data_IF_232939057955
#
_entry.id   IF_232939057955
#
_cell.length_a   1.000
_cell.length_b   1.000
_cell.length_c   1.000
_cell.angle_alpha   90.00
_cell.angle_beta   90.00
_cell.angle_gamma   90.00
#
_symmetry.space_group_name_H-M   'P 1'
#
loop_
_entity.id
_entity.type
_entity.pdbx_description
1 polymer ?
#
# COMPACT_ATOMS: atom_id res chain seq x y z
N UNK A 1 24.07 7.09 7.83
CA UNK A 1 23.04 7.32 6.79
C UNK A 1 23.81 7.17 5.20
N UNK A 2 25.12 6.47 5.52
CA UNK A 2 25.99 6.42 3.99
C UNK A 2 24.83 5.57 3.16
N UNK A 3 24.28 4.84 3.42
CA UNK A 3 23.47 3.74 2.37
C UNK A 3 22.55 4.47 1.88
N UNK A 4 22.16 5.74 1.92
CA UNK A 4 21.31 6.45 1.42
C UNK A 4 21.87 7.34 0.62
N UNK A 5 22.90 8.18 0.71
CA UNK A 5 24.02 8.74 -0.01
C UNK A 5 24.26 9.50 -1.00
N UNK A 6 23.99 7.73 -2.03
CA UNK A 6 24.21 7.57 -3.59
C UNK A 6 22.96 8.00 -4.35
N UNK A 7 21.84 7.95 -3.55
CA UNK A 7 20.35 8.02 -4.57
C UNK A 7 20.65 9.31 -4.42
N UNK A 8 20.75 10.07 -3.38
CA UNK A 8 20.80 11.58 -3.27
C UNK A 8 21.48 12.34 -4.55
N UNK A 9 22.77 11.29 -4.99
CA UNK A 9 23.50 12.17 -5.94
C UNK A 9 23.16 11.60 -7.30
N UNK A 10 22.50 10.77 -7.25
CA UNK A 10 22.00 9.89 -8.42
C UNK A 10 20.97 9.07 -8.34
N UNK A 11 19.58 9.68 -8.50
CA UNK A 11 18.16 8.98 -8.52
C UNK A 11 17.52 7.86 -9.30
N UNK A 12 18.46 6.85 -9.70
CA UNK A 12 18.34 5.68 -10.51
C UNK A 12 18.11 4.28 -9.49
N UNK A 13 17.88 3.53 -10.29
CA UNK A 13 17.90 1.75 -9.23
C UNK A 13 18.88 0.94 -9.07
N UNK A 14 20.35 1.66 -9.36
CA UNK A 14 21.59 0.90 -8.99
C UNK A 14 21.52 1.85 -7.60
N UNK A 15 21.17 3.16 -7.26
CA UNK A 15 21.43 3.46 -5.75
C UNK A 15 20.45 3.14 -5.14
N UNK A 16 19.35 2.10 -5.37
CA UNK A 16 18.11 1.91 -4.39
C UNK A 16 18.91 0.69 -3.40
N UNK A 17 18.35 0.71 -1.88
CA UNK A 17 19.13 -0.16 -1.12
C UNK A 17 18.18 -2.06 -1.99
N UNK A 18 19.17 -2.54 -1.82
CA UNK A 18 18.81 -3.81 -1.69
C UNK A 18 18.69 -4.64 -0.71
N UNK A 19 18.37 -5.80 -0.64
CA UNK A 19 18.94 -6.80 0.21
C UNK A 19 19.85 -7.46 0.47
N UNK A 20 20.61 -7.64 1.37
CA UNK A 20 22.31 -8.06 1.39
C UNK A 20 22.34 -8.85 0.54
N UNK A 21 23.71 -9.32 0.16
CA UNK A 21 24.18 -10.32 -0.63
C UNK A 21 23.95 -11.96 -0.02
N UNK A 22 23.32 -12.75 -0.45
CA UNK A 22 22.89 -13.85 0.02
C UNK A 22 21.68 -14.02 0.86
N UNK A 23 21.23 -12.94 1.16
CA UNK A 23 19.92 -12.32 1.74
C UNK A 23 19.06 -12.60 1.53
N UNK A 24 17.79 -13.61 1.17
CA UNK A 24 16.57 -13.46 0.37
C UNK A 24 15.15 -12.72 1.44
N UNK A 25 15.35 -12.48 2.69
CA UNK A 25 15.00 -11.40 3.10
C UNK A 25 15.31 -10.45 3.66
N UNK A 26 14.54 -9.15 4.38
CA UNK A 26 15.09 -8.05 5.08
C UNK A 26 14.04 -6.63 5.32
N UNK A 27 12.93 -7.47 4.81
CA UNK A 27 11.49 -6.14 5.17
C UNK A 27 10.59 -7.31 5.80
N UNK A 28 9.23 -6.07 5.67
CA UNK A 28 8.33 -6.89 6.74
C UNK A 28 7.30 -8.36 6.43
N UNK A 29 8.17 -8.53 4.93
CA UNK A 29 7.07 -9.74 4.34
C UNK A 29 8.24 -10.80 4.28
N UNK A 30 9.12 -10.54 4.99
CA UNK A 30 10.06 -12.23 6.03
C UNK A 30 10.28 -13.19 5.08
N UNK A 31 10.36 -13.22 3.69
CA UNK A 31 10.80 -14.40 2.70
C UNK A 31 10.90 -13.76 1.66
N UNK A 32 11.73 -14.99 0.76
CA UNK A 32 11.86 -14.79 -0.79
C UNK A 32 10.74 -14.52 -1.84
N UNK A 33 9.64 -15.44 -1.87
CA UNK A 33 8.93 -15.25 -1.97
C UNK A 33 7.66 -14.39 -1.75
N UNK A 34 7.55 -13.91 -0.37
CA UNK A 34 7.12 -12.38 -0.18
C UNK A 34 7.50 -10.77 -1.33
N UNK A 35 8.39 -11.23 -2.27
CA UNK A 35 8.83 -10.30 -2.96
C UNK A 35 9.09 -10.67 -4.31
N UNK A 36 8.24 -12.27 -4.63
CA UNK A 36 8.27 -12.79 -6.05
C UNK A 36 9.86 -13.04 -6.19
N UNK A 37 10.22 -13.31 -5.09
CA UNK A 37 12.13 -13.64 -5.03
C UNK A 37 13.14 -12.53 -6.06
N UNK A 38 12.16 -11.49 -5.83
CA UNK A 38 13.23 -9.90 -5.86
C UNK A 38 13.73 -9.32 -4.72
N UNK A 39 15.09 -8.33 -5.17
CA UNK A 39 15.88 -8.09 -4.59
C UNK A 39 15.46 -6.43 -3.84
N UNK A 40 14.57 -5.71 -4.37
CA UNK A 40 14.73 -4.54 -4.48
C UNK A 40 13.16 -3.64 -3.91
N UNK A 41 12.72 -4.43 -2.86
CA UNK A 41 11.85 -4.01 -2.36
C UNK A 41 10.73 -2.52 -2.21
N UNK A 42 9.76 -2.49 -2.99
CA UNK A 42 8.97 -1.28 -2.32
C UNK A 42 8.86 -0.72 -1.27
N UNK A 43 8.44 -1.41 -0.36
CA UNK A 43 7.79 -1.15 0.91
C UNK A 43 9.69 -0.22 1.74
N UNK A 44 10.62 -0.57 1.62
CA UNK A 44 11.98 -0.25 1.84
C UNK A 44 11.90 0.92 1.43
N UNK A 45 12.58 0.72 -0.21
CA UNK A 45 12.79 2.25 -0.81
C UNK A 45 11.54 3.66 -1.10
N UNK A 46 10.61 3.06 -1.20
CA UNK A 46 9.45 4.42 -1.00
C UNK A 46 9.00 5.02 -0.12
N UNK A 47 9.18 4.00 1.31
CA UNK A 47 7.93 4.16 2.28
C UNK A 47 8.84 4.43 3.43
N UNK A 48 9.55 3.28 3.81
CA UNK A 48 10.52 3.18 5.13
C UNK A 48 12.00 4.53 5.44
N UNK A 49 12.82 4.20 4.05
CA UNK A 49 13.97 4.87 4.12
C UNK A 49 13.65 6.68 4.28
N UNK A 50 12.48 7.05 3.20
CA UNK A 50 12.26 8.17 3.26
C UNK A 50 11.93 8.90 4.60
N UNK A 51 10.82 8.50 5.56
CA UNK A 51 10.64 8.46 6.70
C UNK A 51 11.39 8.23 8.07
N UNK A 52 12.39 7.19 7.89
CA UNK A 52 13.47 7.16 8.80
C UNK A 52 14.48 8.40 8.49
N UNK A 53 14.80 8.75 7.40
CA UNK A 53 15.68 10.07 6.90
C UNK A 53 14.85 11.21 7.89
N UNK A 54 13.65 11.89 7.49
CA UNK A 54 12.42 12.35 8.93
C UNK A 54 12.49 11.80 9.65
N UNK A 55 12.60 10.94 10.46
CA UNK A 55 12.65 11.06 11.78
C UNK A 55 14.08 11.13 12.15
N UNK A 56 15.29 10.61 11.66
CA UNK A 56 17.05 11.17 11.88
C UNK A 56 17.05 12.75 11.99
N UNK A 57 15.92 13.39 10.94
CA UNK A 57 16.40 15.15 10.98
C UNK A 57 15.60 15.89 12.05
N UNK A 58 14.60 15.23 12.74
CA UNK A 58 13.65 15.34 13.85
C UNK A 58 14.67 15.23 15.00
N UNK A 59 14.63 13.66 15.54
CA UNK A 59 15.48 13.45 16.71
C UNK A 59 17.01 14.43 16.52
N UNK A 60 17.42 14.33 15.55
CA UNK A 60 18.87 15.51 16.04
C UNK A 60 18.42 16.81 16.27
N UNK A 61 17.34 17.46 15.88
CA UNK A 61 16.68 18.69 16.96
C UNK A 61 16.04 18.64 18.48
N UNK A 62 15.90 17.43 19.09
CA UNK A 62 15.43 16.69 20.08
C UNK A 62 16.99 16.93 20.73
N UNK A 63 16.90 17.89 22.09
CA UNK A 63 18.01 17.88 23.03
C UNK A 63 17.97 16.35 24.08
N UNK A 64 19.27 16.35 24.13
CA UNK A 64 19.80 15.25 24.45
C UNK A 64 19.92 13.67 23.55
N UNK A 65 19.03 13.30 22.54
CA UNK A 65 19.04 12.55 21.50
C UNK A 65 19.93 11.87 20.92
N UNK A 66 20.76 12.78 20.72
CA UNK A 66 22.19 12.78 20.13
C UNK A 66 22.99 13.42 20.78
N UNK A 67 24.66 13.11 20.71
CA UNK A 67 25.61 14.05 21.56
C UNK A 67 25.36 15.15 20.68
N UNK A 68 25.81 16.23 21.01
CA UNK A 68 26.04 17.52 20.54
C UNK A 68 27.75 17.71 20.06
N UNK A 69 27.58 17.39 18.87
CA UNK A 69 28.51 17.19 18.03
C UNK A 69 28.50 17.80 16.83
N UNK A 70 29.65 18.10 16.31
CA UNK A 70 29.86 18.49 14.84
C UNK A 70 28.96 17.45 13.68
N UNK A 71 28.90 16.17 14.03
CA UNK A 71 28.86 15.19 13.07
C UNK A 71 27.05 15.29 13.38
N UNK A 72 26.61 15.02 14.53
CA UNK A 72 25.08 15.42 14.61
C UNK A 72 24.36 15.95 14.55
N UNK A 73 24.80 17.12 14.26
CA UNK A 73 24.84 18.49 13.64
C UNK A 73 24.28 18.52 12.49
N UNK A 74 25.46 18.16 11.30
CA UNK A 74 25.26 17.84 9.97
C UNK A 74 24.47 17.06 9.75
N UNK A 75 23.90 16.28 10.44
CA UNK A 75 22.95 15.33 10.42
C UNK A 75 21.33 15.95 9.91
N UNK A 76 20.86 17.08 10.75
CA UNK A 76 19.68 17.72 10.95
C UNK A 76 19.34 17.77 9.36
N UNK A 77 20.32 18.69 8.91
CA UNK A 77 20.06 19.01 7.29
C UNK A 77 20.15 18.29 6.24
N UNK A 78 21.46 16.82 5.98
CA UNK A 78 21.59 16.54 5.46
C UNK A 78 20.39 15.25 5.20
N UNK A 79 19.65 14.85 6.24
CA UNK A 79 18.85 13.64 6.72
C UNK A 79 17.42 14.04 5.83
N UNK A 80 17.11 15.77 6.40
CA UNK A 80 15.67 16.24 5.95
C UNK A 80 15.94 16.22 4.27
N UNK A 81 16.70 17.24 3.41
CA UNK A 81 17.34 17.52 2.17
C UNK A 81 17.12 15.66 1.82
N UNK A 82 17.88 14.54 2.21
CA UNK A 82 17.81 13.53 1.56
C UNK A 82 16.60 12.82 1.52
N UNK A 83 15.80 12.77 2.82
CA UNK A 83 14.52 12.31 2.81
C UNK A 83 13.68 12.66 1.28
N UNK A 84 13.59 13.93 1.17
CA UNK A 84 12.72 14.80 0.12
C UNK A 84 13.39 14.11 -0.98
N UNK A 85 14.70 14.09 -1.83
CA UNK A 85 15.02 13.26 -2.77
C UNK A 85 14.73 12.13 -2.62
N UNK A 86 14.84 11.17 -2.19
CA UNK A 86 13.97 9.65 -1.34
C UNK A 86 12.80 9.59 -2.25
N UNK A 87 11.94 10.63 -1.13
CA UNK A 87 10.31 10.40 -1.28
C UNK A 87 10.01 11.29 -2.76
N UNK A 88 10.61 11.49 -3.56
CA UNK A 88 10.08 12.60 -4.56
C UNK A 88 10.74 11.76 -5.62
N UNK A 89 11.56 10.67 -5.87
CA UNK A 89 12.21 10.05 -6.42
C UNK A 89 12.55 8.81 -6.81
N UNK A 90 12.21 8.10 -5.85
CA UNK A 90 12.14 6.57 -6.11
C UNK A 90 10.81 6.07 -5.89
N UNK A 91 9.44 7.04 -6.09
CA UNK A 91 7.92 6.10 -6.38
C UNK A 91 8.00 5.87 -7.84
N UNK A 92 7.93 7.05 -8.97
CA UNK A 92 8.29 6.97 -10.24
C UNK A 92 9.08 5.55 -10.75
N UNK A 93 10.43 4.76 -9.99
CA UNK A 93 11.35 3.80 -10.09
C UNK A 93 10.44 2.41 -10.42
N UNK A 94 9.58 2.56 -9.25
CA UNK A 94 8.41 1.68 -9.01
C UNK A 94 7.03 1.55 -10.02
N UNK A 95 6.11 2.65 -10.49
CA UNK A 95 5.61 3.23 -10.94
C UNK A 95 5.36 2.33 -12.49
N UNK A 96 4.21 1.34 -12.75
CA UNK A 96 3.73 0.97 -14.13
C UNK A 96 2.44 1.65 -14.30
N UNK A 97 2.19 1.23 -15.97
CA UNK A 97 0.76 1.00 -16.13
C UNK A 97 0.53 0.44 -17.41
N UNK A 98 -0.48 -0.69 -17.38
CA UNK A 98 -0.97 -1.69 -18.10
C UNK A 98 -2.23 -0.63 -18.88
N UNK A 99 -2.60 -0.93 -20.26
CA UNK A 99 -3.95 -0.71 -20.73
C UNK A 99 -4.98 -1.36 -20.53
N UNK A 100 -5.85 -0.90 -19.79
CA UNK A 100 -7.45 -1.52 -19.71
C UNK A 100 -7.41 -2.74 -20.59
N UNK A 101 -7.38 -3.03 -21.78
CA UNK A 101 -7.25 -3.88 -22.46
C UNK A 101 -6.40 -5.31 -22.51
N UNK A 102 -4.92 -4.89 -22.19
CA UNK A 102 -4.22 -5.95 -22.48
C UNK A 102 -4.06 -6.11 -20.21
N UNK A 103 -4.91 -5.65 -19.70
CA UNK A 103 -5.40 -5.45 -18.35
C UNK A 103 -6.65 -6.42 -18.67
N UNK A 104 -7.55 -6.32 -19.02
CA UNK A 104 -8.57 -6.70 -18.99
C UNK A 104 -7.96 -8.86 -19.66
N UNK A 105 -7.62 -8.73 -20.71
CA UNK A 105 -6.49 -10.27 -21.41
C UNK A 105 -6.10 -10.60 -20.31
N UNK A 106 -4.97 -9.95 -19.35
CA UNK A 106 -4.31 -10.57 -18.24
C UNK A 106 -5.31 -11.68 -17.45
N UNK A 107 -6.41 -10.62 -16.70
CA UNK A 107 -7.55 -11.26 -15.90
C UNK A 107 -8.47 -12.52 -16.29
N UNK A 108 -8.21 -12.28 -17.75
CA UNK A 108 -8.80 -13.90 -18.22
C UNK A 108 -8.22 -15.41 -18.49
N UNK A 109 -6.76 -14.69 -18.71
CA UNK A 109 -5.97 -15.44 -18.65
C UNK A 109 -5.07 -16.50 -16.67
N UNK A 110 -5.43 -15.38 -15.93
CA UNK A 110 -5.38 -15.93 -14.77
C UNK A 110 -6.49 -16.51 -14.25
N UNK A 111 -7.74 -16.46 -14.77
CA UNK A 111 -8.93 -17.28 -14.29
C UNK A 111 -8.74 -18.56 -15.02
N UNK A 112 -8.15 -18.52 -16.05
CA UNK A 112 -7.42 -20.19 -16.85
C UNK A 112 -6.58 -21.00 -16.16
N UNK A 113 -5.66 -20.29 -15.64
CA UNK A 113 -4.61 -20.73 -15.10
C UNK A 113 -4.48 -20.95 -13.04
N UNK A 114 -5.47 -20.46 -12.86
CA UNK A 114 -5.51 -20.30 -11.59
C UNK A 114 -6.65 -21.88 -10.58
N UNK A 115 -5.98 -22.16 -9.72
CA UNK A 115 -6.78 -23.74 -9.25
C UNK A 115 -7.53 -22.93 -8.07
N UNK A 116 -7.23 -22.13 -7.56
CA UNK A 116 -7.86 -21.53 -6.27
C UNK A 116 -9.11 -20.81 -6.15
N UNK A 117 -9.56 -20.08 -7.56
CA UNK A 117 -10.28 -18.95 -7.90
C UNK A 117 -10.97 -19.32 -9.26
N UNK A 118 -11.83 -20.26 -9.70
CA UNK A 118 -13.15 -19.96 -10.30
C UNK A 118 -14.42 -18.87 -10.35
N UNK A 119 -14.33 -17.55 -9.84
CA UNK A 119 -14.77 -16.31 -9.69
C UNK A 119 -15.15 -15.66 -11.15
N UNK A 120 -16.10 -14.41 -11.09
CA UNK A 120 -15.57 -13.20 -12.31
C UNK A 120 -14.33 -12.25 -11.66
N UNK A 121 -13.82 -12.23 -13.35
CA UNK A 121 -12.79 -11.56 -13.52
C UNK A 121 -12.45 -10.22 -13.21
N UNK A 122 -13.64 -9.44 -13.01
CA UNK A 122 -14.22 -8.50 -12.59
C UNK A 122 -13.55 -7.11 -13.46
N UNK A 123 -13.42 -7.60 -14.65
CA UNK A 123 -12.79 -6.56 -15.71
C UNK A 123 -13.22 -5.13 -15.73
N UNK A 124 -14.47 -5.22 -15.63
CA UNK A 124 -15.68 -3.90 -15.97
C UNK A 124 -15.18 -3.18 -14.66
N UNK A 125 -14.66 -3.37 -13.42
CA UNK A 125 -14.16 -2.53 -12.79
C UNK A 125 -12.97 -1.58 -13.26
N UNK A 126 -12.07 -2.03 -14.53
CA UNK A 126 -10.79 -1.45 -15.06
C UNK A 126 -11.31 -0.32 -15.59
N UNK A 127 -12.66 0.31 -16.20
CA UNK A 127 -13.02 1.11 -16.88
C UNK A 127 -13.84 2.46 -15.98
N UNK A 128 -14.43 1.87 -14.72
CA UNK A 128 -15.27 2.56 -14.30
C UNK A 128 -14.39 3.72 -13.51
N UNK A 129 -12.78 3.78 -13.26
CA UNK A 129 -12.03 4.87 -12.70
C UNK A 129 -10.84 4.91 -13.64
N UNK A 130 -11.05 6.71 -13.52
CA UNK A 130 -10.82 7.81 -14.69
C UNK A 130 -8.96 8.04 -15.26
N UNK A 131 -8.65 6.59 -15.41
CA UNK A 131 -7.03 6.77 -15.85
C UNK A 131 -6.98 6.85 -16.67
N UNK A 132 -7.96 7.36 -17.71
CA UNK A 132 -7.16 7.41 -19.06
C UNK A 132 -6.84 6.06 -20.01
N UNK A 133 -7.77 5.34 -19.80
CA UNK A 133 -7.68 3.80 -20.19
C UNK A 133 -6.53 3.33 -20.05
N UNK A 134 -6.14 3.20 -19.06
CA UNK A 134 -4.66 2.70 -17.76
C UNK A 134 -5.27 2.23 -16.74
N UNK A 135 -4.37 1.08 -16.60
CA UNK A 135 -4.36 0.86 -15.22
C UNK A 135 -3.29 1.17 -14.53
N UNK A 136 -2.89 2.50 -13.68
CA UNK A 136 -1.39 2.50 -12.99
C UNK A 136 -1.43 2.07 -11.66
N UNK A 137 -0.36 1.46 -11.37
CA UNK A 137 0.10 1.15 -9.94
C UNK A 137 1.19 0.89 -10.34
N UNK A 138 1.83 0.69 -8.83
CA UNK A 138 3.49 0.66 -8.26
C UNK A 138 3.68 -0.81 -8.24
N UNK A 139 5.07 -1.53 -8.23
CA UNK A 139 5.76 -2.62 -8.77
C UNK A 139 5.36 -3.21 -6.90
N UNK A 140 5.28 -4.38 -6.62
CA UNK A 140 5.86 -4.44 -5.40
C UNK A 140 7.61 -4.91 -4.94
N UNK A 141 8.02 -4.85 -6.21
CA UNK A 141 9.46 -4.90 -5.84
C UNK A 141 10.11 -4.43 -7.30
N UNK A 142 11.51 -4.26 -7.36
CA UNK A 142 12.41 -5.05 -8.99
C UNK A 142 13.39 -6.01 -8.59
N UNK A 143 13.52 -6.57 -9.67
CA UNK A 143 14.21 -7.84 -9.38
C UNK A 143 15.34 -7.81 -8.76
N UNK A 144 16.08 -6.79 -9.65
CA UNK A 144 17.87 -7.12 -9.21
C UNK A 144 18.49 -5.47 -10.31
N UNK A 145 19.34 -5.19 -9.70
CA UNK A 145 19.70 -3.93 -10.67
C UNK A 145 20.32 -4.68 -12.08
N UNK A 146 20.40 -5.80 -12.21
CA UNK A 146 21.34 -6.22 -13.53
C UNK A 146 20.13 -6.77 -14.42
N UNK A 147 18.54 -6.82 -14.07
CA UNK A 147 17.88 -6.95 -14.54
C UNK A 147 16.99 -6.30 -13.39
N UNK A 148 16.16 -5.07 -13.66
CA UNK A 148 15.46 -4.00 -13.27
C UNK A 148 14.21 -4.74 -13.64
N UNK A 149 13.65 -6.00 -13.94
CA UNK A 149 12.01 -5.80 -14.18
C UNK A 149 11.44 -6.10 -12.77
N UNK A 150 10.04 -5.35 -12.97
CA UNK A 150 8.99 -5.24 -12.00
C UNK A 150 8.29 -6.01 -11.86
N UNK A 151 7.82 -5.99 -10.58
CA UNK A 151 7.26 -7.39 -9.77
C UNK A 151 5.81 -6.71 -9.87
N UNK A 152 5.37 -6.66 -11.07
CA UNK A 152 3.93 -6.16 -11.29
C UNK A 152 2.74 -6.93 -10.23
N UNK A 153 2.93 -6.97 -9.14
CA UNK A 153 1.98 -7.47 -7.93
C UNK A 153 1.19 -6.14 -7.63
N UNK A 154 -0.39 -6.33 -7.36
CA UNK A 154 -0.86 -4.77 -6.78
C UNK A 154 -0.84 -5.21 -5.67
N UNK A 155 -0.58 -4.34 -4.42
CA UNK A 155 -0.48 -5.05 -3.01
C UNK A 155 -0.63 -3.19 -2.53
N UNK A 156 -0.91 -4.07 -0.74
CA UNK A 156 -1.00 -3.29 0.16
C UNK A 156 0.11 -2.11 0.78
N UNK A 157 1.08 -2.46 0.41
CA UNK A 157 2.31 -1.63 1.15
C UNK A 157 1.99 -0.21 1.14
N UNK A 158 1.48 0.14 -0.52
CA UNK A 158 1.03 1.78 -0.35
C UNK A 158 0.22 2.02 0.50
N UNK A 159 -0.35 1.83 1.64
CA UNK A 159 -0.44 1.78 2.72
C UNK A 159 0.51 2.55 3.61
N UNK A 160 1.90 2.15 3.42
CA UNK A 160 3.22 2.73 4.14
C UNK A 160 2.89 3.76 4.25
N UNK A 161 3.30 4.58 2.52
CA UNK A 161 3.29 5.90 1.99
C UNK A 161 2.03 6.65 1.97
N UNK A 162 0.78 5.74 2.78
CA UNK A 162 -0.21 6.92 2.52
C UNK A 162 0.15 7.61 4.63
N UNK A 163 0.57 6.60 5.24
CA UNK A 163 0.25 6.79 6.43
C UNK A 163 1.58 7.41 7.04
N UNK A 164 2.81 7.43 6.19
CA UNK A 164 3.95 7.70 6.76
C UNK A 164 4.67 8.83 6.33
N UNK A 165 4.29 9.07 5.32
CA UNK A 165 4.50 10.29 4.00
C UNK A 165 3.66 11.45 3.97
N UNK A 166 3.71 12.43 4.08
CA UNK A 166 3.76 13.88 3.12
C UNK A 166 4.39 14.42 1.99
N UNK A 167 3.85 13.79 0.54
CA UNK A 167 4.37 14.70 -0.59
C UNK A 167 3.89 15.96 -0.65
N UNK A 168 5.00 16.74 -1.26
CA UNK A 168 4.83 18.11 -1.74
C UNK A 168 5.06 18.14 -3.10
N UNK A 169 5.30 16.56 -3.94
CA UNK A 169 5.15 17.05 -5.39
C UNK A 169 3.65 16.36 -5.40
N UNK A 170 2.30 17.87 -5.93
CA UNK A 170 1.23 17.43 -5.89
C UNK A 170 0.78 16.04 -7.05
N UNK A 171 1.34 16.37 -8.29
CA UNK A 171 1.06 15.92 -9.44
C UNK A 171 1.60 14.30 -9.13
N UNK A 172 2.29 13.70 -8.28
CA UNK A 172 2.73 12.21 -7.83
C UNK A 172 1.89 12.11 -6.69
N UNK A 173 1.73 12.90 -6.10
CA UNK A 173 0.56 12.46 -4.73
C UNK A 173 -0.41 12.34 -5.47
N UNK A 174 -1.38 13.24 -6.12
CA UNK A 174 -2.62 12.69 -7.30
C UNK A 174 -2.64 11.16 -7.84
N UNK A 175 -1.36 11.21 -8.34
CA UNK A 175 -1.55 9.88 -8.73
C UNK A 175 -1.31 8.86 -8.25
N UNK A 176 -0.61 8.61 -7.12
CA UNK A 176 -0.35 7.92 -5.96
C UNK A 176 -1.54 7.25 -5.32
N UNK A 177 -2.24 8.81 -4.87
CA UNK A 177 -3.82 8.16 -3.99
C UNK A 177 -4.98 7.67 -5.25
N UNK A 178 -4.54 8.29 -6.64
CA UNK A 178 -5.68 7.77 -7.56
C UNK A 178 -5.40 6.16 -7.38
N UNK A 179 -4.20 5.61 -7.60
CA UNK A 179 -3.39 4.37 -7.91
C UNK A 179 -4.28 3.29 -6.70
N UNK A 180 -3.97 3.63 -5.68
CA UNK A 180 -3.82 3.22 -4.31
C UNK A 180 -5.54 3.40 -4.17
N UNK A 181 -6.33 4.28 -3.98
CA UNK A 181 -7.82 4.15 -3.80
C UNK A 181 -8.44 3.41 -4.74
N UNK A 182 -8.17 3.48 -5.92
CA UNK A 182 -8.78 2.17 -7.40
C UNK A 182 -8.13 0.83 -7.06
N UNK A 183 -6.88 0.57 -6.60
CA UNK A 183 -7.08 -1.13 -5.82
C UNK A 183 -7.80 -1.48 -4.92
N UNK A 184 -7.94 -0.49 -3.55
CA UNK A 184 -8.83 -1.04 -2.63
C UNK A 184 -10.26 -1.15 -3.41
N UNK A 185 -11.01 0.19 -4.18
CA UNK A 185 -12.34 -0.27 -4.84
C UNK A 185 -12.63 -1.56 -5.76
N UNK A 186 -11.38 -1.63 -6.42
CA UNK A 186 -11.23 -2.76 -7.29
C UNK A 186 -11.48 -4.18 -6.94
N UNK A 187 -12.67 -5.34 -7.06
CA UNK A 187 -12.51 -6.09 -6.51
C UNK A 187 -11.40 -7.02 -6.95
N UNK A 188 -10.82 -7.95 -6.29
CA UNK A 188 -9.97 -9.12 -6.93
C UNK A 188 -10.74 -10.05 -7.42
N UNK A 189 -10.22 -10.04 -8.94
CA UNK A 189 -8.84 -9.96 -9.61
C UNK A 189 -8.31 -9.08 -9.88
N UNK A 190 -9.34 -7.94 -10.13
CA UNK A 190 -9.12 -6.09 -10.58
C UNK A 190 -8.07 -5.66 -9.86
N UNK A 191 -8.79 -5.89 -8.92
CA UNK A 191 -8.07 -5.03 -7.27
C UNK A 191 -7.81 -5.98 -6.17
N UNK A 192 -7.59 -5.03 -4.80
CA UNK A 192 -7.45 -5.44 -3.31
C UNK A 192 -8.24 -6.81 -3.13
N UNK A 193 -9.43 -6.15 -3.12
CA UNK A 193 -10.85 -6.45 -2.03
C UNK A 193 -11.90 -7.62 -2.48
N UNK A 194 -12.04 -8.23 -1.67
CA UNK A 194 -12.90 -9.57 -1.18
C UNK A 194 -13.64 -8.89 0.05
N UNK A 195 -14.91 -9.99 -0.73
CA UNK A 195 -16.48 -10.05 0.67
C UNK A 195 -15.72 -9.88 2.06
N UNK A 196 -14.13 -10.55 2.41
CA UNK A 196 -13.84 -11.16 3.62
C UNK A 196 -12.74 -10.01 3.80
N UNK A 197 -12.35 -8.92 3.38
CA UNK A 197 -11.19 -8.03 2.98
C UNK A 197 -10.47 -8.01 2.13
N UNK A 198 -9.27 -7.24 2.46
CA UNK A 198 -8.31 -6.62 0.70
C UNK A 198 -6.95 -7.35 1.04
N UNK A 199 -6.74 -8.35 -0.19
CA UNK A 199 -5.50 -8.89 0.03
C UNK A 199 -4.19 -7.87 -0.25
N UNK A 200 -2.71 -8.56 0.54
CA UNK A 200 -2.14 -7.98 0.26
C UNK A 200 -1.10 -7.84 -0.58
N UNK A 201 -1.18 -8.90 -1.38
CA UNK A 201 -0.67 -9.03 -2.86
C UNK A 201 -2.06 -9.59 -3.79
N UNK A 202 -1.77 -9.47 -5.33
CA UNK A 202 -2.39 -9.68 -6.11
C UNK A 202 -1.39 -9.67 -7.45
N UNK A 203 -1.05 -11.18 -8.12
CA UNK A 203 -0.65 -11.40 -9.27
C UNK A 203 -1.33 -11.11 -10.26
N UNK A 204 -2.84 -10.88 -10.76
CA UNK A 204 -3.64 -11.21 -11.77
C UNK A 204 -3.07 -10.16 -12.86
N UNK A 205 -1.90 -9.11 -12.55
CA UNK A 205 -1.93 -8.21 -13.65
C UNK A 205 -0.59 -8.56 -13.59
N UNK A 206 0.12 -9.64 -13.88
CA UNK A 206 1.72 -9.58 -13.82
C UNK A 206 2.01 -10.55 -15.07
N UNK A 207 0.93 -11.31 -15.72
CA UNK A 207 1.00 -12.27 -16.88
C UNK A 207 2.30 -13.20 -16.80
N UNK A 208 2.60 -13.32 -15.91
CA UNK A 208 3.92 -14.01 -15.27
C UNK A 208 3.34 -15.10 -14.00
N UNK A 209 3.65 -16.43 -14.96
CA UNK A 209 2.96 -18.24 -13.89
C UNK A 209 3.68 -17.82 -12.75
N UNK A 210 4.75 -17.89 -13.16
CA UNK A 210 5.97 -17.68 -11.68
C UNK A 210 5.33 -16.86 -10.54
N UNK A 211 5.12 -15.79 -10.90
CA UNK A 211 4.47 -15.03 -9.73
C UNK A 211 2.94 -15.56 -9.38
N UNK A 212 2.06 -15.78 -10.16
CA UNK A 212 0.82 -16.47 -10.38
C UNK A 212 1.04 -18.12 -8.97
N UNK A 213 1.73 -19.00 -9.25
CA UNK A 213 2.41 -19.84 -8.34
C UNK A 213 2.93 -19.38 -7.00
N UNK A 214 3.60 -18.55 -7.15
CA UNK A 214 3.77 -17.68 -5.64
C UNK A 214 2.70 -17.72 -5.23
N UNK A 215 1.94 -16.20 -5.49
CA UNK A 215 1.31 -15.28 -4.93
C UNK A 215 -0.12 -16.26 -4.38
N UNK A 216 -0.18 -17.21 -4.16
CA UNK A 216 -1.82 -17.56 -3.93
C UNK A 216 -2.42 -17.49 -2.68
N UNK A 217 -3.78 -18.15 -3.18
CA UNK A 217 -4.38 -17.86 -1.37
C UNK A 217 -4.08 -18.83 -0.01
N UNK A 218 -3.25 -19.54 -0.32
CA UNK A 218 -2.52 -20.62 0.52
C UNK A 218 -0.79 -19.89 0.90
N UNK A 219 -0.46 -18.97 -0.02
CA UNK A 219 0.60 -18.30 0.63
C UNK A 219 0.79 -17.31 1.84
N UNK A 220 1.81 -17.25 2.73
CA UNK A 220 1.64 -16.61 3.75
C UNK A 220 1.90 -14.65 3.59
N UNK A 221 2.36 -14.69 2.04
CA UNK A 221 2.36 -13.09 1.63
C UNK A 221 1.53 -12.94 0.51
N UNK A 222 0.95 -14.25 -0.09
CA UNK A 222 0.03 -14.28 -1.20
C UNK A 222 -1.40 -13.36 -1.46
N UNK A 223 -2.36 -13.96 -1.68
CA UNK A 223 -3.63 -13.41 -1.66
C UNK A 223 -4.24 -13.63 -0.45
N UNK A 224 -3.37 -13.22 0.72
CA UNK A 224 -4.51 -13.70 1.73
C UNK A 224 -4.32 -12.03 2.56
N UNK A 225 -5.13 -11.70 3.84
CA UNK A 225 -5.45 -10.70 4.08
C UNK A 225 -5.05 -10.50 5.36
N UNK A 226 -4.11 -9.90 5.26
CA UNK A 226 -3.50 -9.92 7.06
C UNK A 226 -4.45 -8.15 7.87
N UNK A 227 -4.58 -8.49 8.97
CA UNK A 227 -5.50 -7.24 10.16
C UNK A 227 -4.49 -5.98 10.02
N UNK A 228 -3.14 -5.94 10.28
CA UNK A 228 -2.72 -5.06 10.37
C UNK A 228 -2.32 -4.28 8.98
N UNK A 229 -2.38 -4.70 7.73
CA UNK A 229 -2.39 -4.31 6.50
C UNK A 229 -3.91 -3.30 6.52
N UNK A 230 -5.16 -4.35 6.54
CA UNK A 230 -6.01 -3.38 6.78
C UNK A 230 -6.05 -2.22 7.42
N UNK A 231 -5.97 -2.11 8.79
CA UNK A 231 -5.63 -1.05 9.83
C UNK A 231 -4.83 -0.28 9.27
N UNK A 232 -3.57 -0.11 8.81
CA UNK A 232 -2.84 0.87 8.26
C UNK A 232 -3.35 1.34 6.63
N UNK A 233 -4.17 0.41 5.99
CA UNK A 233 -4.46 1.41 4.91
C UNK A 233 -5.88 2.26 5.03
N UNK A 234 -6.55 1.49 6.28
CA UNK A 234 -7.59 2.38 6.76
C UNK A 234 -7.32 3.97 7.34
N UNK A 235 -6.37 3.74 8.34
CA UNK A 235 -5.18 4.69 8.77
C UNK A 235 -4.96 6.11 7.77
N UNK A 236 -3.89 5.73 6.92
CA UNK A 236 -3.62 5.96 5.83
C UNK A 236 -4.30 6.51 4.91
N UNK A 237 -5.51 5.90 4.47
CA UNK A 237 -6.56 6.58 3.49
C UNK A 237 -7.17 7.86 4.60
N UNK A 238 -7.59 7.55 5.63
CA UNK A 238 -7.85 8.32 6.94
C UNK A 238 -7.32 10.01 6.96
N UNK A 239 -5.80 9.77 6.99
CA UNK A 239 -4.76 11.03 7.28
C UNK A 239 -4.89 11.49 6.01
N UNK A 240 -4.64 10.75 4.65
CA UNK A 240 -4.57 11.56 3.32
C UNK A 240 -6.31 12.95 3.48
N UNK A 241 -7.57 12.31 3.11
CA UNK A 241 -9.15 12.19 4.08
C UNK A 241 -8.76 13.97 4.64
N UNK A 242 -8.03 13.60 5.92
CA UNK A 242 -8.00 14.63 7.35
C UNK A 242 -6.71 15.96 6.37
N UNK A 243 -5.86 15.67 5.19
CA UNK A 243 -5.36 16.67 4.89
C UNK A 243 -6.34 17.61 4.48
N UNK A 244 -7.17 16.82 3.35
CA UNK A 244 -8.43 17.93 2.76
C UNK A 244 -8.71 18.82 3.76
N UNK A 245 -9.66 17.71 5.02
CA UNK A 245 -10.36 18.84 5.79
C UNK A 245 -9.62 20.11 6.55
N UNK A 246 -8.80 19.74 7.02
CA UNK A 246 -7.93 20.51 7.54
C UNK A 246 -7.89 22.13 6.99
N UNK A 247 -8.47 22.70 5.89
CA UNK A 247 -8.76 23.76 5.29
C UNK A 247 -10.19 24.28 5.05
N UNK A 248 -11.22 23.35 5.32
CA UNK A 248 -12.96 23.19 4.80
C UNK A 248 -13.35 24.22 6.07
N UNK A 249 -13.04 24.32 7.23
CA UNK A 249 -13.36 25.00 8.04
C UNK A 249 -13.52 26.74 7.89
N UNK A 250 -15.16 26.98 7.63
CA UNK A 250 -15.51 28.29 7.41
C UNK A 250 -15.08 29.36 8.21
N UNK A 251 -14.75 29.51 8.79
CA UNK A 251 -14.03 30.40 10.36
C UNK A 251 -12.85 30.03 11.10
N UNK A 252 -11.51 29.01 10.52
CA UNK A 252 -10.37 28.62 11.18
C UNK A 252 -9.62 29.30 9.91
N UNK A 253 -8.18 30.21 10.02
CA UNK A 253 -6.80 29.84 8.88
C UNK A 253 -6.68 28.09 8.78
N UNK A 254 -6.33 27.90 7.39
CA UNK A 254 -5.65 26.76 7.83
C UNK A 254 -4.82 26.93 8.98
N UNK A 255 -4.72 25.12 9.34
CA UNK A 255 -4.01 25.25 10.26
C UNK A 255 -2.34 24.01 9.15
N UNK A 256 -2.81 23.56 7.98
CA UNK A 256 -1.90 23.06 6.99
C UNK A 256 -1.35 24.04 5.98
N UNK A 257 -0.11 24.04 5.91
CA UNK A 257 0.75 25.22 5.03
C UNK A 257 0.32 24.67 3.16
N UNK A 258 -0.07 23.40 3.12
CA UNK A 258 -0.39 23.20 1.77
C UNK A 258 -1.59 22.26 1.56
N UNK A 259 -2.32 22.68 1.13
CA UNK A 259 -3.75 21.80 0.86
C UNK A 259 -3.35 20.81 -0.72
N UNK A 260 -3.02 19.82 -0.53
CA UNK A 260 -2.92 18.64 -1.76
C UNK A 260 -3.84 18.78 -3.29
N UNK A 261 -3.18 18.88 -3.49
CA UNK A 261 -4.12 19.25 -4.99
C UNK A 261 -5.33 18.35 -5.79
N UNK A 262 -5.22 17.26 -5.43
CA UNK A 262 -5.74 15.69 -4.86
C UNK A 262 -7.30 15.99 -4.53
N UNK A 263 -7.30 17.00 -3.56
CA UNK A 263 -8.27 17.12 -2.85
C UNK A 263 -9.76 18.27 -3.49
N UNK A 264 -8.92 18.83 -4.73
CA UNK A 264 -9.47 19.73 -5.65
C UNK A 264 -9.82 18.47 -7.03
N UNK A 265 -9.29 17.44 -7.02
CA UNK A 265 -9.88 16.97 -8.12
C UNK A 265 -10.53 15.62 -8.10
N UNK A 266 -12.06 16.12 -8.36
CA UNK A 266 -13.65 15.82 -7.96
C UNK A 266 -12.97 14.23 -7.67
N UNK A 267 -12.60 13.53 -9.19
CA UNK A 267 -12.50 11.65 -9.41
C UNK A 267 -11.62 11.55 -8.45
N UNK A 268 -10.35 12.23 -7.80
CA UNK A 268 -9.43 11.50 -7.26
C UNK A 268 -10.03 11.15 -5.92
N UNK A 269 -10.52 12.74 -5.20
CA UNK A 269 -10.89 12.59 -3.81
C UNK A 269 -11.70 12.09 -3.55
N UNK A 270 -13.03 11.83 -4.32
CA UNK A 270 -14.10 10.78 -4.42
C UNK A 270 -13.67 8.99 -4.12
N UNK A 271 -12.69 8.76 -5.14
CA UNK A 271 -11.96 7.76 -5.11
C UNK A 271 -11.78 7.35 -4.23
N UNK A 272 -10.62 8.02 -3.35
CA UNK A 272 -9.61 8.06 -1.76
C UNK A 272 -10.90 8.02 -0.74
N UNK A 273 -12.23 8.76 -0.87
CA UNK A 273 -13.36 8.79 0.30
C UNK A 273 -14.00 7.53 0.22
N UNK A 274 -14.55 6.70 -1.06
CA UNK A 274 -15.01 6.18 -1.16
C UNK A 274 -14.10 4.52 -0.90
N UNK A 275 -12.75 4.62 -1.14
CA UNK A 275 -12.12 3.49 -0.57
C UNK A 275 -11.91 3.29 0.81
N UNK A 276 -11.83 4.65 0.92
CA UNK A 276 -12.22 4.54 2.78
C UNK A 276 -12.97 3.89 3.59
N UNK A 277 -13.93 4.23 2.73
CA UNK A 277 -15.57 4.20 3.35
C UNK A 277 -15.73 2.47 3.41
N UNK A 278 -15.34 1.84 1.50
CA UNK A 278 -15.53 1.01 1.07
C UNK A 278 -15.01 -0.36 2.54
N UNK A 279 -13.18 0.29 2.54
CA UNK A 279 -12.58 -0.49 3.30
C UNK A 279 -13.25 -0.71 4.81
N UNK A 280 -13.49 -0.02 5.32
CA UNK A 280 -14.14 0.25 6.35
C UNK A 280 -15.40 -0.83 6.43
N UNK A 281 -16.12 -0.47 5.72
CA UNK A 281 -17.43 -1.56 5.24
C UNK A 281 -17.20 -3.08 5.52
N UNK A 282 -16.12 -3.44 5.17
CA UNK A 282 -14.93 -4.79 4.81
C UNK A 282 -14.75 -5.35 6.23
N UNK A 283 -14.33 -4.19 6.78
CA UNK A 283 -13.56 -4.40 7.99
C UNK A 283 -14.49 -4.94 8.95
N UNK A 284 -15.91 -3.82 9.10
CA UNK A 284 -16.64 -3.90 10.29
C UNK A 284 -17.95 -4.65 9.99
N UNK A 285 -17.74 -5.48 8.72
CA UNK A 285 -18.65 -6.96 7.86
C UNK A 285 -17.91 -8.44 8.52
N UNK A 286 -16.65 -7.74 8.83
CA UNK A 286 -15.58 -9.03 9.14
C UNK A 286 -15.27 -9.07 10.56
N UNK A 287 -15.68 -7.84 11.15
CA UNK A 287 -15.43 -7.63 12.79
C UNK A 287 -15.11 -9.10 13.59
N UNK A 288 -15.67 -9.87 13.40
CA UNK A 288 -15.49 -11.77 14.23
C UNK A 288 -14.04 -12.07 13.76
N UNK A 289 -13.32 -11.63 12.85
CA UNK A 289 -12.29 -12.01 12.42
C UNK A 289 -11.15 -11.09 12.53
N UNK A 290 -11.25 -10.26 13.17
CA UNK A 290 -10.56 -8.70 13.32
C UNK A 290 -9.15 -9.11 14.64
N UNK A 291 -9.69 -9.98 15.52
CA UNK A 291 -8.22 -10.72 15.90
C UNK A 291 -7.33 -11.54 15.76
N UNK A 292 -7.14 -12.08 13.92
CA UNK A 292 -6.86 -13.07 13.14
C UNK A 292 -5.38 -12.13 13.02
N UNK A 293 -4.28 -12.77 13.25
CA UNK A 293 -3.06 -11.75 12.68
C UNK A 293 -3.05 -12.17 10.79
N UNK A 294 -3.44 -12.88 10.66
CA UNK A 294 -3.72 -13.15 9.07
C UNK A 294 -4.98 -14.70 8.80
N UNK A 295 -5.53 -14.25 7.47
CA UNK A 295 -6.68 -14.95 7.10
C UNK A 295 -6.63 -14.84 5.69
N UNK A 296 -7.13 -16.17 5.32
CA UNK A 296 -7.84 -16.43 3.50
C UNK A 296 -8.80 -16.70 3.29
N UNK A 297 -9.17 -17.54 2.90
CA UNK A 297 -10.30 -18.00 1.66
C UNK A 297 -10.64 -18.69 0.75
N UNK A 298 -11.42 -19.29 0.60
CA UNK A 298 -11.80 -20.45 -0.40
C UNK A 298 -13.23 -19.71 -1.18
N UNK A 299 -13.03 -19.98 -2.56
CA UNK A 299 -13.87 -19.49 -3.55
C UNK A 299 -14.74 -20.85 -4.05
N UNK A 300 -16.38 -20.34 -4.11
CA UNK A 300 -17.43 -21.37 -4.94
C UNK A 300 -18.07 -20.93 -5.37
N UNK A 301 -19.39 -21.82 -6.01
CA UNK A 301 -19.97 -21.58 -6.18
C UNK A 301 -21.18 -20.45 -5.40
N UNK A 302 -20.78 -20.61 -4.43
CA UNK A 302 -21.80 -19.55 -3.05
C UNK A 302 -20.67 -18.41 -2.90
N UNK A 303 -20.02 -18.11 -3.74
CA UNK A 303 -18.84 -17.03 -3.73
C UNK A 303 -17.82 -17.31 -2.63
N UNK A 304 -17.07 -16.49 -2.07
CA UNK A 304 -16.16 -16.03 -0.93
C UNK A 304 -16.47 -16.62 0.33
N UNK A 305 -15.27 -17.55 1.07
CA UNK A 305 -15.89 -18.24 2.53
C UNK A 305 -14.33 -17.65 2.71
N UNK A 306 -14.38 -17.33 4.28
CA UNK A 306 -13.50 -17.35 5.18
C UNK A 306 -12.94 -18.57 5.27
N UNK A 307 -11.46 -18.59 5.71
CA UNK A 307 -10.61 -19.85 5.85
C UNK A 307 -9.70 -19.41 6.51
N UNK A 308 -9.10 -19.33 7.99
CA UNK A 308 -8.00 -19.67 8.25
C UNK A 308 -6.93 -20.13 7.58
N UNK A 309 -5.88 -19.10 7.15
CA UNK A 309 -4.47 -19.68 6.49
C UNK A 309 -3.81 -21.21 6.85
N UNK A 310 -3.79 -21.43 8.08
CA UNK A 310 -3.71 -22.91 8.30
C UNK A 310 -4.28 -24.17 8.15
N UNK A 311 -5.64 -23.65 7.61
CA UNK A 311 -6.53 -24.64 7.28
C UNK A 311 -6.01 -24.79 5.85
N UNK A 312 -5.42 -23.98 4.70
CA UNK A 312 -5.18 -24.10 3.47
C UNK A 312 -3.91 -24.50 3.49
N UNK A 313 -2.86 -24.56 4.42
CA UNK A 313 -1.07 -24.52 4.49
C UNK A 313 -1.14 -25.98 5.12
N UNK A 314 -0.07 -26.72 4.75
CA UNK A 314 0.71 -27.77 5.55
C UNK A 314 1.22 -27.82 6.98
N UNK A 315 1.29 -26.31 6.87
CA UNK A 315 2.74 -25.67 7.79
C UNK A 315 2.74 -24.54 8.10
N UNK A 316 2.09 -23.70 7.92
CA UNK A 316 2.12 -22.71 8.83
C UNK A 316 0.94 -21.94 9.47
N UNK A 317 1.07 -21.79 10.64
CA UNK A 317 0.10 -21.83 12.20
C UNK A 317 -0.43 -20.45 11.74
N UNK A 318 -1.58 -20.07 11.44
CA UNK A 318 -2.02 -18.47 12.09
C UNK A 318 -2.27 -18.39 13.80
N UNK A 319 -1.17 -18.68 14.48
CA UNK A 319 -0.63 -18.46 15.66
C UNK A 319 -1.54 -17.38 16.68
N UNK A 320 -2.63 -17.77 17.59
CA UNK A 320 -3.53 -17.06 17.99
C UNK A 320 -3.22 -15.17 18.81
N UNK A 321 -1.80 -15.04 18.91
CA UNK A 321 -1.76 -13.72 19.38
C UNK A 321 -0.65 -13.49 19.16
N UNK A 322 -0.18 -12.64 17.95
CA UNK A 322 1.06 -12.10 18.13
C UNK A 322 0.90 -10.20 18.22
N UNK A 323 1.39 -9.52 18.12
CA UNK A 323 1.61 -8.15 18.21
C UNK A 323 0.43 -7.65 17.36
N UNK A 324 0.65 -7.75 16.13
CA UNK A 324 0.03 -7.65 14.66
C UNK A 324 -1.96 -8.16 14.56
N UNK A 325 -2.10 -8.90 15.55
CA UNK A 325 -3.64 -9.56 15.84
C UNK A 325 -4.00 -8.35 16.55
N UNK A 326 -3.42 -7.58 17.30
CA UNK A 326 -3.72 -6.38 18.38
C UNK A 326 -4.40 -5.36 17.62
N UNK A 327 -4.30 -4.71 16.08
CA UNK A 327 -3.93 -4.05 15.61
C UNK A 327 -5.68 -2.64 15.89
N UNK A 328 -6.99 -3.63 15.65
CA UNK A 328 -8.11 -3.71 15.63
C UNK A 328 -8.81 -3.22 17.08
N UNK A 329 -7.72 -3.49 18.46
CA UNK A 329 -8.26 -3.01 20.10
C UNK A 329 -8.31 -1.46 20.18
N UNK A 330 -7.54 -0.98 18.87
CA UNK A 330 -7.61 0.86 19.12
C UNK A 330 -7.82 1.92 17.66
N UNK A 331 -7.82 0.93 16.90
CA UNK A 331 -7.94 1.66 15.39
C UNK A 331 -9.53 1.26 15.17
N UNK A 332 -10.57 2.46 14.78
CA UNK A 332 -12.13 2.48 14.78
C UNK A 332 -11.97 3.41 13.46
N UNK A 333 -13.24 3.58 13.20
CA UNK A 333 -13.53 4.26 12.16
C UNK A 333 -13.87 5.49 12.32
N UNK A 334 -12.93 6.35 11.42
CA UNK A 334 -13.76 7.62 11.97
C UNK A 334 -14.51 8.23 11.23
N UNK A 335 -16.28 8.42 12.04
CA UNK A 335 -17.80 8.66 11.68
C UNK A 335 -17.14 10.32 11.37
N UNK A 336 -16.72 10.94 11.14
CA UNK A 336 -16.69 12.70 10.61
C UNK A 336 -16.56 12.00 9.18
N UNK A 337 -16.00 11.02 8.54
CA UNK A 337 -15.63 10.85 7.12
C UNK A 337 -16.22 9.73 6.61
N UNK A 338 -17.17 9.44 7.14
CA UNK A 338 -18.60 8.39 6.94
C UNK A 338 -19.35 8.70 6.16
N UNK A 339 -19.61 7.90 4.93
CA UNK A 339 -20.80 8.42 3.94
C UNK A 339 -21.95 8.10 4.52
N UNK A 340 -22.71 9.40 5.43
CA UNK A 340 -24.01 9.25 6.05
C UNK A 340 -23.75 10.46 7.63
N UNK A 341 -23.34 11.33 7.72
CA UNK A 341 -23.87 12.53 8.97
C UNK A 341 -23.01 13.84 8.54
N UNK A 342 -23.59 14.62 7.19
CA UNK A 342 -23.51 15.75 7.45
C UNK A 342 -24.29 16.24 8.53
N UNK A 343 -24.70 16.34 9.33
CA UNK A 343 -26.06 16.89 10.24
C UNK A 343 -26.95 17.90 9.15
N UNK A 344 -28.19 17.17 8.80
CA UNK A 344 -29.32 17.93 8.87
C UNK A 344 -29.20 18.69 9.98
N UNK A 345 -28.90 20.51 9.54
CA UNK A 345 -28.70 21.69 10.34
C UNK A 345 -30.30 21.52 10.00
N UNK A 346 -31.03 20.93 11.45
CA UNK A 346 -32.65 21.46 11.78
C UNK A 346 -32.66 22.65 12.13
N UNK A 347 -33.27 23.24 10.88
CA UNK A 347 -34.03 24.83 10.70
C UNK A 347 -33.42 26.28 11.62
#
# INVERSE_FOLDING_TARGET
MKATEALEKDPSIKNLIQLKDNEGTGQWRGSPSGLGNARIPFDVNCVLVPPALYAISELTRMPDVYPNNAETEAWKAAAAKRAKVWKDNTPPLFQYNITTEKATSLLEDYTRKDDFYNGPTHADSLHKCPSAGKVVDYALAIKTVASPDKIAVTHTDTAFWLFLLDSEDDDQLTTFINATANAILRPFLAGLSTPVGAVVANPALSGDDDLIGIFTNSAYYGTVIWGWQLALMAKGLERQLQGCLACHAKRAPCLIRHVPSFCRVEGVYNALRNAYNYLWDLIEGNSDQLQSEVWSWTYSNAGYKFSPLGALTSGTESNIRQLWSSSFLTVKRDSSLAEGRWMEVEL
#
